data_IF_224674784957
#
_entry.id   IF_224674784957
#
_cell.length_a   1.000
_cell.length_b   1.000
_cell.length_c   1.000
_cell.angle_alpha   90.00
_cell.angle_beta   90.00
_cell.angle_gamma   90.00
#
_symmetry.space_group_name_H-M   'P 1'
#
loop_
_entity.id
_entity.type
_entity.pdbx_description
1 polymer ?
#
# COMPACT_ATOMS: atom_id res chain seq x y z
N UNK A 1 -45.13 4.21 17.98
CA UNK A 1 -43.47 4.55 18.01
C UNK A 1 -43.04 3.86 17.45
N UNK A 2 -42.68 4.42 15.96
CA UNK A 2 -42.13 3.84 15.40
C UNK A 2 -40.56 4.53 15.73
N UNK A 3 -39.72 3.15 15.56
CA UNK A 3 -38.23 3.34 15.70
C UNK A 3 -37.56 3.55 14.95
N UNK A 4 -37.16 5.13 14.65
CA UNK A 4 -36.55 5.37 13.30
C UNK A 4 -35.36 4.81 13.28
N UNK A 5 -34.86 3.36 12.46
CA UNK A 5 -33.43 2.99 11.83
C UNK A 5 -32.75 4.58 11.25
N UNK A 6 -32.24 5.01 11.98
CA UNK A 6 -30.59 6.24 11.25
C UNK A 6 -29.84 5.09 10.11
N UNK A 7 -29.62 5.82 9.18
CA UNK A 7 -28.68 5.02 8.08
C UNK A 7 -27.31 5.12 8.30
N UNK A 8 -26.69 3.95 9.23
CA UNK A 8 -25.43 4.08 9.62
C UNK A 8 -24.32 5.23 8.63
N UNK A 9 -23.74 6.20 8.94
CA UNK A 9 -23.11 6.97 8.70
C UNK A 9 -22.22 6.16 7.78
N UNK A 10 -21.49 6.93 6.86
CA UNK A 10 -20.35 6.23 6.22
C UNK A 10 -19.19 5.92 7.16
N UNK A 11 -19.07 4.55 7.77
CA UNK A 11 -17.69 4.47 8.10
C UNK A 11 -16.45 5.04 8.50
N UNK A 12 -16.08 5.50 9.28
CA UNK A 12 -14.64 6.80 10.32
C UNK A 12 -13.81 6.24 9.23
N UNK A 13 -13.25 7.29 8.03
CA UNK A 13 -11.97 6.87 6.93
C UNK A 13 -10.85 5.82 8.20
N UNK A 14 -10.04 5.06 7.44
CA UNK A 14 -9.33 4.45 8.38
C UNK A 14 -8.37 5.33 8.87
N UNK A 15 -7.62 5.31 10.07
CA UNK A 15 -7.04 5.97 10.74
C UNK A 15 -5.94 5.10 10.87
N UNK A 16 -4.18 6.12 10.04
CA UNK A 16 -2.74 5.41 10.15
C UNK A 16 -2.96 4.80 12.10
N UNK A 17 -2.44 3.50 12.64
CA UNK A 17 -2.44 3.18 13.31
C UNK A 17 -0.39 3.50 13.59
N UNK A 18 -0.14 2.73 14.88
CA UNK A 18 1.28 2.76 15.17
C UNK A 18 2.24 2.27 13.98
N UNK A 19 3.70 3.16 14.12
CA UNK A 19 4.35 2.25 12.54
C UNK A 19 4.82 0.94 13.44
N UNK A 20 4.33 -0.44 12.53
CA UNK A 20 5.32 -1.16 12.88
C UNK A 20 5.92 -2.16 11.99
N UNK A 21 7.45 -2.67 11.95
CA UNK A 21 8.43 -3.12 11.38
C UNK A 21 7.31 -4.39 10.31
N UNK A 22 7.77 -4.30 9.62
CA UNK A 22 7.00 -5.60 8.21
C UNK A 22 7.76 -5.54 7.13
N UNK A 23 7.89 -6.84 6.44
CA UNK A 23 8.79 -6.98 5.53
C UNK A 23 7.73 -7.21 4.29
N UNK A 24 7.01 -6.39 3.36
CA UNK A 24 6.41 -6.27 2.64
C UNK A 24 6.77 -6.71 0.65
N UNK A 25 6.37 -6.81 -0.34
CA UNK A 25 6.12 -6.61 -1.28
C UNK A 25 5.60 -5.30 -2.26
N UNK A 26 6.90 -4.74 -3.08
CA UNK A 26 6.19 -3.74 -3.78
C UNK A 26 6.63 -3.97 -5.43
N UNK A 27 5.38 -3.39 -6.12
CA UNK A 27 5.90 -3.54 -7.92
C UNK A 27 6.54 -2.21 -7.99
N UNK A 28 7.83 -2.39 -8.66
CA UNK A 28 9.09 -1.26 -9.17
C UNK A 28 9.35 -2.08 -10.38
N UNK A 29 10.43 -1.18 -10.96
CA UNK A 29 11.36 -1.85 -12.48
C UNK A 29 12.15 -1.29 -11.65
N UNK A 30 12.91 -2.34 -11.25
CA UNK A 30 14.63 -1.94 -11.00
C UNK A 30 15.90 -2.39 -11.74
N UNK A 31 16.92 -2.20 -11.57
CA UNK A 31 17.96 -1.91 -12.61
C UNK A 31 18.36 -3.44 -12.93
N UNK A 32 17.95 -3.80 -14.05
CA UNK A 32 17.37 -5.13 -13.79
C UNK A 32 16.38 -5.80 -14.77
N UNK A 33 15.15 -5.10 -14.40
CA UNK A 33 13.77 -5.77 -14.76
C UNK A 33 13.44 -5.42 -16.38
N UNK A 34 12.85 -6.19 -17.06
CA UNK A 34 12.95 -5.77 -18.25
C UNK A 34 11.03 -5.18 -17.85
N UNK A 35 10.43 -5.53 -17.20
CA UNK A 35 9.16 -5.30 -16.73
C UNK A 35 9.01 -5.00 -15.06
N UNK A 36 8.14 -4.08 -14.71
CA UNK A 36 7.68 -4.09 -13.59
C UNK A 36 7.20 -5.27 -12.59
N UNK A 37 7.55 -5.99 -11.45
CA UNK A 37 8.27 -6.99 -11.02
C UNK A 37 8.24 -6.70 -9.36
N UNK A 38 7.38 -7.59 -8.28
CA UNK A 38 7.36 -7.53 -7.43
C UNK A 38 8.98 -7.64 -6.74
N UNK A 39 9.11 -6.65 -5.29
CA UNK A 39 10.27 -6.64 -4.85
C UNK A 39 9.83 -7.02 -3.27
N UNK A 40 10.59 -7.98 -3.01
CA UNK A 40 10.59 -8.38 -1.17
C UNK A 40 11.25 -7.41 -0.79
N UNK A 41 10.80 -6.30 0.41
CA UNK A 41 11.59 -5.38 0.96
C UNK A 41 11.19 -5.39 2.50
N UNK A 42 11.88 -4.45 3.31
CA UNK A 42 11.75 -4.57 4.77
C UNK A 42 11.90 -2.83 4.76
N UNK A 43 10.31 -2.74 5.44
CA UNK A 43 10.27 -1.39 5.90
C UNK A 43 9.28 -1.66 7.39
N UNK A 44 8.00 -0.31 7.08
CA UNK A 44 7.03 -0.15 8.25
C UNK A 44 5.57 -0.08 7.74
N UNK A 45 4.90 -0.57 8.76
CA UNK A 45 3.12 -0.35 8.05
C UNK A 45 2.67 0.58 9.26
N UNK A 46 1.56 1.36 8.77
CA UNK A 46 0.84 2.15 9.38
C UNK A 46 -0.63 1.54 9.83
N UNK A 47 -0.90 0.20 8.83
CA UNK A 47 -2.25 -0.58 8.91
C UNK A 47 -2.81 -0.44 7.59
N UNK A 48 -2.52 1.04 6.76
CA UNK A 48 -3.17 1.53 5.29
C UNK A 48 -2.30 1.44 4.33
N UNK A 49 -1.15 1.97 4.58
CA UNK A 49 0.04 2.15 3.57
C UNK A 49 1.57 0.99 4.46
N UNK A 50 2.19 0.26 3.32
CA UNK A 50 3.91 -0.15 3.84
C UNK A 50 4.59 1.45 3.20
N UNK A 51 5.50 1.30 4.34
CA UNK A 51 6.97 2.10 3.70
C UNK A 51 7.98 1.68 4.11
N UNK A 52 8.88 1.97 2.75
CA UNK A 52 10.27 2.08 2.85
C UNK A 52 11.19 3.29 2.00
N UNK A 53 12.16 3.20 2.22
CA UNK A 53 12.83 3.63 2.15
C UNK A 53 14.04 3.32 0.68
N UNK A 54 14.20 4.01 -0.31
CA UNK A 54 14.74 3.90 -1.62
C UNK A 54 16.23 5.35 -1.34
N UNK A 55 16.93 4.56 -1.96
CA UNK A 55 18.08 5.42 -2.31
C UNK A 55 19.36 5.52 -1.15
N UNK A 56 20.32 5.40 -2.31
CA UNK A 56 21.94 5.49 -1.13
C UNK A 56 22.42 6.73 -0.72
N UNK A 57 21.98 7.55 -1.34
CA UNK A 57 22.61 8.82 -1.00
C UNK A 57 21.53 9.54 -0.54
N UNK A 58 20.35 9.84 -0.81
CA UNK A 58 19.09 10.51 -0.62
C UNK A 58 18.12 9.67 -0.28
N UNK A 59 17.93 9.03 0.88
CA UNK A 59 16.74 8.15 0.76
C UNK A 59 15.55 8.93 0.67
N UNK A 60 14.24 8.77 0.19
CA UNK A 60 13.48 8.97 -0.26
C UNK A 60 12.25 7.65 0.48
N UNK A 61 11.60 8.19 1.23
CA UNK A 61 10.42 7.28 1.19
C UNK A 61 8.90 7.28 0.85
N UNK A 62 8.26 5.99 0.66
CA UNK A 62 7.73 6.03 -0.31
C UNK A 62 6.50 5.46 0.35
N UNK A 63 5.06 5.61 0.18
CA UNK A 63 4.30 4.98 0.73
C UNK A 63 3.47 4.84 -0.54
N UNK A 64 3.04 2.91 -0.15
CA UNK A 64 2.80 2.54 -0.64
C UNK A 64 1.74 1.16 -0.47
N UNK A 65 1.08 1.15 -1.43
CA UNK A 65 -0.29 0.71 -1.61
C UNK A 65 -0.22 -0.76 -1.08
N UNK A 66 -1.11 -1.92 0.00
CA UNK A 66 -0.74 -2.58 0.02
C UNK A 66 -1.63 -3.70 -1.06
N UNK A 67 -2.21 -3.56 -1.56
CA UNK A 67 -2.88 -4.13 -2.93
C UNK A 67 -2.32 -4.08 -4.00
N UNK A 68 -2.07 -2.84 -4.94
CA UNK A 68 -1.07 -2.80 -5.79
C UNK A 68 0.21 -2.80 -5.70
N UNK A 69 0.73 -2.89 -4.54
CA UNK A 69 2.16 -3.01 -4.83
C UNK A 69 2.74 -1.57 -5.24
N UNK A 70 1.82 -0.34 -5.55
CA UNK A 70 2.60 0.51 -6.26
C UNK A 70 2.67 1.62 -5.52
N UNK A 71 3.29 2.87 -5.30
CA UNK A 71 4.13 3.88 -4.60
C UNK A 71 2.97 5.15 -4.93
N UNK A 72 1.78 5.52 -3.57
CA UNK A 72 0.94 6.47 -3.58
C UNK A 72 1.66 7.51 -3.66
N UNK A 73 2.27 8.10 -2.91
CA UNK A 73 3.55 9.27 -2.68
C UNK A 73 4.66 8.88 -1.89
N UNK A 74 5.45 9.60 -2.16
CA UNK A 74 6.95 9.68 -2.14
C UNK A 74 7.78 11.28 -1.52
N UNK A 75 8.31 10.89 0.12
CA UNK A 75 9.11 11.99 0.37
C UNK A 75 10.06 11.57 1.09
N UNK A 76 11.17 13.01 1.97
CA UNK A 76 12.07 12.79 2.47
C UNK A 76 12.17 12.47 4.08
N UNK A 77 10.83 12.24 4.20
CA UNK A 77 10.83 11.36 5.87
C UNK A 77 9.67 10.83 5.66
N UNK A 78 9.71 9.72 6.58
CA UNK A 78 8.62 8.61 6.47
C UNK A 78 7.19 9.46 7.07
N UNK A 79 7.22 10.34 8.24
CA UNK A 79 6.20 11.34 8.55
C UNK A 79 5.59 11.88 7.23
N UNK A 80 6.21 12.47 6.29
CA UNK A 80 5.56 13.52 5.27
C UNK A 80 5.29 12.76 4.46
N UNK A 81 5.59 11.30 4.08
CA UNK A 81 5.37 10.10 3.34
C UNK A 81 3.54 9.68 3.26
N UNK A 82 3.89 9.53 4.68
CA UNK A 82 1.99 9.22 5.08
C UNK A 82 1.38 10.37 4.98
N UNK A 83 1.95 11.30 5.60
CA UNK A 83 0.72 12.93 6.06
C UNK A 83 0.03 12.53 4.08
N UNK A 84 0.98 12.84 3.24
CA UNK A 84 0.71 13.00 1.98
C UNK A 84 -0.09 11.92 1.34
N UNK A 85 0.82 10.26 1.38
CA UNK A 85 -0.42 9.39 1.04
C UNK A 85 -1.88 9.94 1.88
N UNK A 86 -2.61 9.80 3.00
CA UNK A 86 -3.33 9.95 3.87
C UNK A 86 -4.56 10.96 3.01
N UNK A 87 -3.61 11.88 2.18
CA UNK A 87 -4.76 13.03 1.24
C UNK A 87 -5.31 11.76 -0.05
N UNK A 88 -4.58 10.78 -0.21
CA UNK A 88 -5.20 10.18 -1.57
C UNK A 88 -6.14 9.07 -1.08
N UNK A 89 -6.40 8.79 0.12
CA UNK A 89 -6.86 7.87 0.89
C UNK A 89 -8.37 7.43 -0.28
N UNK A 90 -9.16 8.19 -0.07
CA UNK A 90 -10.03 8.12 -1.06
C UNK A 90 -9.81 7.76 -2.73
N UNK A 91 -8.98 8.28 -3.36
CA UNK A 91 -8.84 8.27 -4.54
C UNK A 91 -7.90 6.44 -4.72
N UNK A 92 -7.84 6.06 -4.01
CA UNK A 92 -7.11 4.46 -3.46
C UNK A 92 -7.55 3.87 -3.54
N UNK A 93 -8.85 4.09 -2.40
CA UNK A 93 -9.77 3.41 -1.92
C UNK A 93 -11.08 2.99 -3.46
N UNK A 94 -11.47 4.19 -4.28
CA UNK A 94 -12.00 4.16 -5.25
C UNK A 94 -11.52 2.92 -6.06
N UNK A 95 -10.19 3.44 -6.24
CA UNK A 95 -9.11 2.46 -7.40
C UNK A 95 -9.03 1.23 -7.06
N UNK A 96 -8.74 0.69 -5.57
CA UNK A 96 -9.46 -0.71 -5.38
C UNK A 96 -10.59 -1.24 -5.51
N UNK A 97 -11.69 -0.14 -5.15
CA UNK A 97 -13.14 -1.00 -5.65
C UNK A 97 -13.69 -1.30 -7.49
N UNK A 98 -12.95 -0.05 -7.85
CA UNK A 98 -12.71 -0.37 -9.12
C UNK A 98 -11.56 -0.23 -10.29
N UNK A 99 -10.63 -1.33 -9.64
CA UNK A 99 -9.42 -1.62 -10.67
C UNK A 99 -9.33 -1.17 -12.21
N UNK A 100 -8.45 -0.09 -13.06
CA UNK A 100 -8.26 -0.88 -14.56
C UNK A 100 -7.26 -2.18 -14.50
N UNK A 101 -7.24 -2.45 -15.76
CA UNK A 101 -7.03 -3.51 -16.23
C UNK A 101 -5.72 -3.60 -15.75
N UNK A 102 -4.97 -2.49 -16.30
CA UNK A 102 -3.56 -2.39 -15.17
C UNK A 102 -3.56 -2.66 -14.30
N UNK A 103 -3.92 -1.93 -13.24
CA UNK A 103 -4.07 -2.33 -11.63
C UNK A 103 -4.46 -3.36 -11.27
N UNK A 104 -5.59 -4.04 -11.83
CA UNK A 104 -5.52 -5.34 -11.44
C UNK A 104 -4.55 -6.46 -11.76
N UNK A 105 -3.82 -6.32 -12.98
CA UNK A 105 -2.51 -7.32 -13.12
C UNK A 105 -1.52 -6.73 -12.08
N UNK A 106 -1.32 -5.30 -11.63
CA UNK A 106 -0.66 -4.89 -10.35
C UNK A 106 -1.25 -6.08 -8.83
N UNK A 107 -2.35 -6.16 -8.46
CA UNK A 107 -2.72 -6.80 -7.46
C UNK A 107 -2.63 -8.55 -7.90
N UNK A 108 -3.18 -8.58 -8.85
CA UNK A 108 -2.55 -10.67 -9.24
C UNK A 108 -1.49 -10.64 -9.23
N UNK A 109 -0.47 -9.89 -9.39
CA UNK A 109 1.62 -10.10 -9.33
C UNK A 109 1.56 -9.76 -7.79
N UNK A 110 0.77 -8.72 -7.31
CA UNK A 110 0.99 -8.54 -5.71
C UNK A 110 0.51 -10.21 -4.86
N UNK A 111 -0.23 -10.89 -5.09
CA UNK A 111 -1.23 -11.66 -5.00
C UNK A 111 -0.12 -13.00 -5.22
N UNK A 112 0.21 -13.28 -6.35
CA UNK A 112 1.04 -14.44 -6.52
C UNK A 112 2.19 -14.52 -5.90
N UNK A 113 3.42 -13.58 -5.99
CA UNK A 113 4.36 -12.78 -4.57
C UNK A 113 3.96 -13.05 -3.29
N UNK A 114 2.81 -12.58 -2.71
CA UNK A 114 2.48 -13.29 -1.67
C UNK A 114 2.48 -14.78 -1.34
N UNK A 115 1.90 -15.17 -2.12
CA UNK A 115 1.27 -16.81 -2.28
C UNK A 115 2.45 -17.39 -3.05
N UNK A 116 3.37 -16.88 -3.43
CA UNK A 116 4.47 -17.52 -3.86
C UNK A 116 5.45 -17.46 -2.72
N UNK A 117 5.56 -16.67 -1.96
CA UNK A 117 6.39 -16.41 -1.10
C UNK A 117 5.97 -17.05 0.44
N UNK A 118 4.84 -18.13 0.73
CA UNK A 118 4.52 -18.39 1.76
C UNK A 118 5.43 -19.62 1.99
N UNK A 119 6.22 -19.38 3.21
CA UNK A 119 6.25 -19.94 4.12
C UNK A 119 5.20 -19.88 5.60
N UNK A 120 4.97 -21.52 5.24
CA UNK A 120 4.41 -22.17 5.93
C UNK A 120 2.83 -21.47 6.55
N UNK A 121 1.93 -22.30 6.05
CA UNK A 121 0.59 -22.21 6.61
C UNK A 121 0.24 -23.79 7.04
N UNK A 122 1.30 -24.61 7.63
CA UNK A 122 1.19 -25.39 8.55
C UNK A 122 2.02 -24.76 9.71
#
# INVERSE_FOLDING_TARGET
PEASAQPAGPAPAPAPGPWKKCSFYTIRKDKGDKHPAPHKVDGYTDGIYNYYAIGTTSKQWHAINPVFGLSVYHSTTRQKAQAGALVYLDQVAKAEANPTAVMQKYADMMKAAQDGGNLSLF
#
